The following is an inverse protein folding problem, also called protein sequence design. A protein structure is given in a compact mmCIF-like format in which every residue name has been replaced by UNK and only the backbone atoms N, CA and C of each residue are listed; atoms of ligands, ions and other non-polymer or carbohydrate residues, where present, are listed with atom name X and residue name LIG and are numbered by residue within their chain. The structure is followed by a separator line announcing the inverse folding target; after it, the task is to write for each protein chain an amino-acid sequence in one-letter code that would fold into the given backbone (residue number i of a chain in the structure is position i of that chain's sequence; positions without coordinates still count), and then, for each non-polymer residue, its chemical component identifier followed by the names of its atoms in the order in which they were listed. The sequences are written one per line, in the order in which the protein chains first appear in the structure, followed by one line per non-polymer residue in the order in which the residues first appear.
data_IF_351212978350
#
_entry.id   IF_351212978350
#
_cell.length_a   1.000
_cell.length_b   1.000
_cell.length_c   1.000
_cell.angle_alpha   90.00
_cell.angle_beta   90.00
_cell.angle_gamma   90.00
#
_symmetry.space_group_name_H-M   'P 1'
#
loop_
_entity.id
_entity.type
_entity.pdbx_description
1 polymer ?
#
# COMPACT_ATOMS: atom_id res chain seq x y z
N UNK A 1 3.01 -8.71 -9.56
CA UNK A 1 1.20 -9.41 -8.74
C UNK A 1 1.67 -9.57 -7.56
N UNK A 2 1.25 -8.58 -6.30
CA UNK A 2 1.72 -8.76 -4.97
C UNK A 2 0.55 -9.74 -4.26
N UNK A 3 0.12 -10.48 -3.13
CA UNK A 3 -0.71 -10.61 -2.16
C UNK A 3 -1.41 -9.50 -1.05
N UNK A 4 -0.85 -8.54 -0.79
CA UNK A 4 -0.59 -7.69 -0.31
C UNK A 4 -0.61 -8.47 1.75
N UNK A 5 0.09 -9.02 1.84
CA UNK A 5 0.54 -9.58 3.23
C UNK A 5 1.96 -9.16 2.82
N UNK A 6 1.78 -7.94 3.82
CA UNK A 6 3.20 -7.79 4.53
C UNK A 6 4.16 -8.45 6.11
N UNK A 7 5.23 -8.63 5.15
CA UNK A 7 6.12 -9.47 5.54
C UNK A 7 7.28 -8.78 6.80
N UNK A 8 7.38 -7.36 5.65
CA UNK A 8 8.51 -6.69 6.14
C UNK A 8 8.16 -5.41 6.13
N UNK A 9 8.54 -4.04 6.90
CA UNK A 9 8.51 -2.57 7.01
C UNK A 9 10.22 -2.78 6.85
N UNK A 10 10.14 -1.10 6.28
CA UNK A 10 11.22 -0.68 5.39
C UNK A 10 11.73 1.10 6.33
N UNK A 11 12.55 1.68 6.54
CA UNK A 11 12.30 3.22 6.90
C UNK A 11 13.28 3.71 6.01
N UNK A 12 12.51 5.11 5.25
CA UNK A 12 13.29 5.62 4.59
C UNK A 12 14.67 6.18 4.86
N UNK A 13 15.61 5.91 4.37
CA UNK A 13 16.86 5.94 4.76
C UNK A 13 17.42 7.56 4.15
N UNK A 14 16.79 7.77 2.86
CA UNK A 14 17.26 8.74 2.13
C UNK A 14 16.03 8.87 0.66
N UNK A 15 16.19 10.46 0.81
CA UNK A 15 15.06 10.92 -0.35
C UNK A 15 15.57 11.84 -1.34
N UNK A 16 16.01 11.34 -2.19
CA UNK A 16 16.50 12.83 -3.03
C UNK A 16 15.27 13.28 -4.38
N UNK A 17 14.65 14.57 -3.98
CA UNK A 17 13.81 14.94 -4.56
C UNK A 17 14.08 15.98 -5.93
N UNK A 18 13.41 16.20 -7.18
CA UNK A 18 13.51 17.67 -8.18
C UNK A 18 12.10 17.46 -8.85
N UNK A 19 12.09 18.86 -9.32
CA UNK A 19 10.92 18.91 -9.86
C UNK A 19 9.79 17.88 -10.20
N UNK A 20 10.61 16.60 -11.04
CA UNK A 20 9.89 15.96 -12.15
C UNK A 20 9.98 14.71 -11.52
N UNK A 21 10.84 14.26 -10.56
CA UNK A 21 11.09 12.82 -9.83
C UNK A 21 11.49 12.63 -8.81
N UNK A 22 11.49 11.40 -8.30
CA UNK A 22 12.19 11.52 -6.58
C UNK A 22 12.98 10.00 -6.85
N UNK A 23 14.15 9.71 -6.07
CA UNK A 23 14.65 8.95 -5.56
C UNK A 23 14.64 8.21 -4.23
N UNK A 24 14.53 7.45 -3.63
CA UNK A 24 14.49 6.84 -2.41
C UNK A 24 15.42 5.33 -2.19
N UNK A 25 16.22 5.36 -1.07
CA UNK A 25 16.74 4.73 -0.78
C UNK A 25 16.01 3.88 1.11
N UNK A 26 15.48 2.81 1.15
CA UNK A 26 14.88 2.14 2.01
C UNK A 26 16.06 1.17 2.49
N UNK A 27 16.01 1.45 4.02
CA UNK A 27 16.31 0.57 4.96
C UNK A 27 15.92 -0.67 5.66
N UNK A 28 16.14 -1.75 5.19
CA UNK A 28 15.07 -2.74 5.70
C UNK A 28 15.80 -4.00 6.00
N UNK A 29 14.89 -5.36 6.63
CA UNK A 29 15.18 -6.76 6.58
C UNK A 29 15.27 -7.11 5.51
N UNK A 30 14.24 -6.83 4.48
CA UNK A 30 14.19 -7.54 3.09
C UNK A 30 15.75 -7.84 2.56
N UNK A 31 16.22 -9.10 2.10
CA UNK A 31 17.17 -9.40 1.53
C UNK A 31 16.93 -9.10 -0.28
N UNK A 32 17.81 -9.44 -0.86
CA UNK A 32 17.45 -9.29 -2.21
C UNK A 32 18.68 -9.86 -2.98
N UNK A 33 18.62 -10.99 -3.87
CA UNK A 33 19.97 -10.97 -4.95
C UNK A 33 19.80 -9.91 -6.31
N UNK A 34 21.21 -10.45 -6.40
CA UNK A 34 21.74 -10.05 -7.99
C UNK A 34 20.70 -9.96 -8.45
N UNK A 35 20.32 -11.27 -9.15
CA UNK A 35 18.79 -11.27 -9.63
C UNK A 35 17.88 -10.70 -9.70
N UNK A 36 17.22 -10.48 -8.50
CA UNK A 36 16.50 -9.52 -8.19
C UNK A 36 15.98 -8.14 -8.46
N UNK A 37 17.57 -7.56 -8.65
CA UNK A 37 17.50 -6.45 -9.82
C UNK A 37 16.65 -6.01 -10.91
N UNK A 38 15.94 -5.09 -10.60
CA UNK A 38 14.93 -5.23 -11.71
C UNK A 38 13.57 -5.35 -11.32
N UNK A 39 13.51 -6.49 -10.71
CA UNK A 39 12.07 -6.72 -10.17
C UNK A 39 11.30 -5.85 -9.77
N UNK A 40 10.04 -6.17 -9.52
CA UNK A 40 9.08 -5.19 -8.80
C UNK A 40 9.03 -5.40 -7.52
N UNK A 41 9.08 -4.52 -6.66
CA UNK A 41 8.51 -4.17 -5.22
C UNK A 41 7.27 -3.37 -4.72
N UNK A 42 6.23 -3.90 -3.71
CA UNK A 42 5.42 -3.12 -3.73
C UNK A 42 6.13 -1.98 -2.28
N UNK A 43 5.76 -0.89 -2.68
CA UNK A 43 6.20 -0.46 -1.44
C UNK A 43 5.15 0.92 -1.30
N UNK A 44 4.89 0.28 0.09
CA UNK A 44 2.99 0.91 0.75
C UNK A 44 2.46 0.93 -0.05
N UNK A 45 2.10 -0.40 -0.92
CA UNK A 45 1.60 -0.49 -2.39
C UNK A 45 1.55 0.13 -3.44
N UNK A 46 2.73 0.83 -3.52
CA UNK A 46 3.04 1.17 -5.37
C UNK A 46 4.17 0.34 -5.67
N UNK A 47 3.73 -0.18 -6.58
CA UNK A 47 4.41 -1.37 -7.41
C UNK A 47 5.74 -0.22 -8.16
N UNK A 48 7.06 -0.34 -7.38
CA UNK A 48 8.48 0.74 -7.75
C UNK A 48 9.44 -0.64 -8.44
N UNK A 49 10.39 -0.47 -9.26
CA UNK A 49 11.25 -1.12 -9.71
C UNK A 49 12.72 -1.04 -8.82
N UNK A 50 12.81 -2.42 -8.47
CA UNK A 50 14.02 -2.59 -7.50
C UNK A 50 15.44 -2.32 -8.51
N UNK A 51 16.14 -0.76 -8.49
CA UNK A 51 17.32 -0.58 -9.00
C UNK A 51 18.54 -1.02 -8.68
N UNK A 52 18.63 -0.80 -7.15
CA UNK A 52 20.23 -1.28 -6.55
C UNK A 52 19.87 -1.87 -5.21
N UNK A 53 20.78 -2.62 -4.81
CA UNK A 53 20.56 -2.99 -3.33
C UNK A 53 22.17 -3.32 -2.75
N UNK A 54 22.17 -2.75 -1.68
CA UNK A 54 23.78 -3.01 -0.90
C UNK A 54 23.30 -2.48 0.61
N UNK A 55 24.19 -3.83 1.25
CA UNK A 55 24.16 -3.62 2.49
C UNK A 55 22.57 -2.97 3.16
N UNK A 56 21.83 -4.12 3.64
CA UNK A 56 19.89 -3.87 3.53
C UNK A 56 19.60 -2.21 3.06
N UNK A 57 20.31 -1.74 2.10
CA UNK A 57 19.68 -0.22 1.09
C UNK A 57 19.30 -0.74 0.20
N UNK A 58 17.44 -0.70 -0.18
CA UNK A 58 17.07 -0.66 -1.74
C UNK A 58 16.97 0.54 -2.08
N UNK A 59 17.14 0.97 -3.56
CA UNK A 59 17.23 2.13 -3.98
C UNK A 59 16.00 2.01 -4.95
N UNK A 60 15.20 2.93 -5.31
CA UNK A 60 13.72 2.92 -6.22
C UNK A 60 14.03 4.40 -6.90
N UNK A 61 13.45 4.18 -8.22
CA UNK A 61 12.81 5.59 -8.69
C UNK A 61 11.48 5.99 -8.34
N UNK A 62 11.11 7.34 -8.45
CA UNK A 62 9.38 7.18 -8.06
C UNK A 62 9.05 8.41 -9.69
N UNK A 63 8.61 7.69 -10.28
CA UNK A 63 8.07 8.81 -11.56
C UNK A 63 6.88 9.98 -10.87
N UNK A 64 7.21 11.39 -11.66
CA UNK A 64 6.16 12.17 -11.04
C UNK A 64 4.83 11.47 -11.23
N UNK A 65 4.36 10.78 -12.59
CA UNK A 65 3.04 10.25 -12.40
C UNK A 65 2.56 9.48 -11.25
N UNK A 66 3.33 8.98 -10.66
CA UNK A 66 3.71 7.78 -9.29
C UNK A 66 3.46 8.98 -8.03
N UNK A 67 4.40 10.05 -8.26
CA UNK A 67 3.83 10.71 -6.64
C UNK A 67 2.96 11.52 -7.23
N UNK A 68 2.28 12.06 -7.65
CA UNK A 68 0.74 12.67 -7.99
C UNK A 68 -0.39 11.77 -7.79
N UNK A 69 0.09 10.49 -7.92
CA UNK A 69 -1.14 9.86 -7.23
C UNK A 69 -1.03 9.02 -6.15
N UNK A 70 0.02 9.14 -5.41
CA UNK A 70 0.00 8.22 -4.48
C UNK A 70 0.52 9.10 -3.41
N UNK A 71 1.17 8.67 -1.97
CA UNK A 71 0.97 9.58 -0.95
C UNK A 71 3.12 9.15 -0.92
N UNK A 72 3.29 8.84 -1.63
CA UNK A 72 4.82 8.66 -1.61
C UNK A 72 5.67 10.36 -1.67
N UNK A 73 4.56 11.33 -2.06
CA UNK A 73 5.02 12.54 -2.29
C UNK A 73 5.27 13.25 -0.91
N UNK A 74 4.31 13.09 0.14
CA UNK A 74 4.59 13.22 1.10
C UNK A 74 5.77 12.49 2.32
N UNK A 75 6.49 11.55 1.67
CA UNK A 75 7.70 11.15 2.28
C UNK A 75 9.01 11.74 2.66
N UNK A 76 9.23 11.76 3.96
CA UNK A 76 10.34 11.91 4.76
C UNK A 76 11.56 11.27 5.09
N UNK A 77 12.95 11.74 5.49
CA UNK A 77 13.50 10.81 5.65
C UNK A 77 13.11 10.24 7.38
N UNK A 78 13.13 9.26 7.28
CA UNK A 78 12.89 7.71 8.30
C UNK A 78 11.54 7.66 8.91
N UNK A 79 10.73 8.32 7.80
CA UNK A 79 8.95 7.14 7.66
C UNK A 79 9.41 5.73 7.12
N UNK A 80 8.06 5.12 7.92
CA UNK A 80 7.98 3.56 8.08
C UNK A 80 7.32 3.50 6.76
N UNK A 81 7.43 2.16 5.59
CA UNK A 81 7.09 1.91 4.49
C UNK A 81 6.50 0.47 4.84
N UNK A 82 5.76 -0.38 3.85
CA UNK A 82 5.61 -1.44 4.21
C UNK A 82 6.26 -2.35 2.50
N UNK A 83 6.59 -3.04 2.37
CA UNK A 83 7.26 -3.53 1.68
C UNK A 83 7.00 -5.11 1.58
N UNK A 84 6.68 -5.25 0.23
CA UNK A 84 6.33 -6.94 -0.36
C UNK A 84 7.14 -7.14 -1.82
N UNK A 85 7.63 -8.07 -1.91
CA UNK A 85 8.28 -8.78 -2.73
C UNK A 85 7.26 -9.16 -4.18
N UNK A 86 7.27 -8.98 -4.81
CA UNK A 86 6.45 -10.04 -6.29
C UNK A 86 6.25 -11.30 -6.17
N UNK A 87 5.53 -11.71 -6.54
CA UNK A 87 4.66 -13.09 -6.15
C UNK A 87 5.42 -14.20 -7.00
N UNK A 88 6.07 -15.41 -6.82
CA UNK A 88 6.52 -16.22 -7.83
C UNK A 88 5.04 -17.42 -8.05
N UNK A 89 5.89 -18.08 -9.55
CA UNK A 89 4.62 -18.73 -9.95
C UNK A 89 4.44 -20.27 -8.61
N UNK A 90 3.77 -20.68 -8.51
CA UNK A 90 3.13 -21.35 -7.25
C UNK A 90 2.84 -21.15 -6.09
N UNK A 91 3.06 -19.32 -5.72
CA UNK A 91 3.01 -18.92 -4.27
C UNK A 91 1.32 -18.83 -4.27
N UNK A 92 1.14 -19.35 -2.64
CA UNK A 92 0.22 -18.92 -1.98
C UNK A 92 -0.82 -17.66 -2.37
N UNK A 93 -1.75 -17.33 -2.63
CA UNK A 93 -2.58 -15.78 -2.71
C UNK A 93 -3.53 -16.05 -1.40
N UNK A 94 -2.68 -15.35 -0.63
CA UNK A 94 -3.51 -15.13 1.10
C UNK A 94 -4.05 -14.29 1.09
N UNK A 95 -4.11 -13.21 0.27
CA UNK A 95 -5.08 -12.13 0.33
C UNK A 95 -5.76 -11.94 -0.50
N UNK A 96 -5.88 -10.92 -1.59
CA UNK A 96 -6.31 -11.11 -2.98
C UNK A 96 -5.35 -10.20 -4.05
N UNK A 97 -5.88 -10.23 -4.79
CA UNK A 97 -4.50 -9.78 -6.33
C UNK A 97 -4.69 -8.40 -6.09
N UNK A 98 -3.38 -8.06 -5.86
CA UNK A 98 -2.79 -6.80 -5.47
C UNK A 98 -1.54 -6.39 -6.70
N UNK A 99 -1.72 -5.68 -7.42
CA UNK A 99 -0.80 -5.01 -8.68
C UNK A 99 -0.06 -4.13 -8.34
N UNK A 100 0.09 -3.48 -7.22
CA UNK A 100 0.51 -2.15 -6.87
C UNK A 100 0.28 -0.69 -7.56
N UNK A 101 -0.89 -1.05 -8.25
CA UNK A 101 -1.40 0.04 -8.89
C UNK A 101 -2.14 0.92 -8.30
N UNK A 102 -1.86 1.57 -7.47
CA UNK A 102 -2.53 2.95 -6.69
C UNK A 102 -3.67 3.50 -7.30
N UNK A 103 -4.63 3.71 -7.17
CA UNK A 103 -5.98 4.17 -7.74
C UNK A 103 -6.27 5.72 -7.29
N UNK A 104 -5.70 5.92 -5.87
CA UNK A 104 -6.33 7.08 -5.45
C UNK A 104 -5.90 6.89 -4.11
N UNK A 105 -5.50 7.96 -3.03
CA UNK A 105 -5.49 8.17 -1.74
C UNK A 105 -6.56 8.33 -0.96
N UNK A 106 -6.41 8.22 -0.23
CA UNK A 106 -7.73 8.45 1.37
C UNK A 106 -6.97 8.95 2.40
N UNK A 107 -8.29 9.97 2.85
CA UNK A 107 -7.81 10.39 4.45
C UNK A 107 -7.99 9.17 5.69
N UNK A 108 -7.54 9.13 6.62
CA UNK A 108 -8.25 8.39 7.69
C UNK A 108 -9.17 9.46 8.77
N UNK A 109 -10.16 9.21 8.59
CA UNK A 109 -11.20 10.37 9.18
C UNK A 109 -11.50 9.57 11.09
N UNK A 110 -11.21 8.41 11.09
CA UNK A 110 -11.15 7.92 12.50
C UNK A 110 -10.34 6.73 12.85
N UNK A 111 -10.32 6.58 14.22
CA UNK A 111 -9.74 5.24 14.13
C UNK A 111 -10.27 4.86 15.77
N UNK A 112 -10.94 4.02 15.83
CA UNK A 112 -11.56 3.36 17.14
C UNK A 112 -10.72 2.35 17.26
N UNK A 113 -10.48 1.90 18.84
CA UNK A 113 -10.00 0.74 18.98
C UNK A 113 -11.17 0.39 20.01
N UNK A 114 -11.33 -0.99 19.81
CA UNK A 114 -12.20 -2.23 20.47
C UNK A 114 -11.63 -3.14 20.49
N UNK A 115 -11.20 -3.63 22.01
CA UNK A 115 -10.72 -4.55 22.57
C UNK A 115 -9.14 -4.48 21.65
N UNK A 116 -8.80 -5.21 21.13
CA UNK A 116 -7.39 -5.86 20.09
C UNK A 116 -7.05 -5.27 18.62
N UNK A 117 -8.51 -4.68 18.08
CA UNK A 117 -8.46 -4.27 16.97
C UNK A 117 -9.10 -2.95 16.95
N UNK A 118 -8.54 -2.53 15.55
CA UNK A 118 -8.47 -1.45 15.36
C UNK A 118 -9.74 -1.31 14.47
N UNK A 119 -10.48 -0.42 14.13
CA UNK A 119 -11.80 -0.01 13.25
C UNK A 119 -11.52 1.71 12.94
N UNK A 120 -10.70 0.98 11.37
CA UNK A 120 -10.61 2.64 10.87
C UNK A 120 -11.31 3.17 10.04
N UNK A 121 -11.59 4.27 9.62
CA UNK A 121 -12.99 4.88 8.80
C UNK A 121 -12.20 6.21 7.74
N UNK A 122 -12.12 5.37 6.85
CA UNK A 122 -11.58 5.82 5.66
C UNK A 122 -12.59 7.07 4.47
N UNK A 123 -12.01 7.93 4.45
CA UNK A 123 -12.67 9.06 3.37
C UNK A 123 -12.88 8.85 2.04
N UNK A 124 -13.32 8.43 0.84
CA UNK A 124 -13.01 8.31 -0.26
C UNK A 124 -14.18 9.20 -1.13
N UNK A 125 -13.34 9.67 -2.47
CA UNK A 125 -14.68 10.31 -3.04
C UNK A 125 -15.45 9.74 -3.57
N UNK A 126 -16.90 10.30 -3.77
CA UNK A 126 -17.71 9.77 -3.95
C UNK A 126 -17.98 8.48 -5.36
N UNK A 127 -17.09 9.23 -6.77
CA UNK A 127 -16.80 8.99 -7.82
C UNK A 127 -16.36 6.91 -7.55
N UNK A 128 -15.54 6.90 -6.68
CA UNK A 128 -14.78 6.14 -6.11
C UNK A 128 -15.85 4.41 -5.81
N UNK A 129 -16.58 4.70 -5.36
CA UNK A 129 -17.95 3.82 -4.26
C UNK A 129 -18.40 2.95 -4.87
N UNK A 130 -18.19 3.36 -6.34
CA UNK A 130 -18.68 1.90 -7.35
C UNK A 130 -18.05 0.81 -7.33
N UNK A 131 -16.54 0.99 -6.74
CA UNK A 131 -15.52 -0.19 -6.95
C UNK A 131 -15.51 -0.90 -5.13
N UNK A 132 -16.56 -0.27 -4.25
CA UNK A 132 -16.37 -0.35 -2.85
C UNK A 132 -17.57 -1.66 -2.90
N UNK A 133 -17.23 -3.03 -2.51
CA UNK A 133 -18.09 -3.83 -2.18
C UNK A 133 -17.90 -4.38 -0.78
N UNK A 134 -18.96 -4.32 0.01
CA UNK A 134 -19.06 -4.33 1.84
C UNK A 134 -18.43 -6.25 1.41
N UNK A 135 -17.63 -6.47 2.53
CA UNK A 135 -17.06 -7.93 2.70
C UNK A 135 -16.10 -8.06 1.59
N UNK A 136 -15.88 -7.32 0.92
CA UNK A 136 -15.04 -7.41 -0.48
C UNK A 136 -13.81 -7.18 -0.34
N UNK A 137 -12.29 -7.22 -0.93
CA UNK A 137 -10.78 -7.13 -0.86
C UNK A 137 -10.59 -5.43 -1.35
N UNK A 138 -9.76 -4.98 -0.44
CA UNK A 138 -8.98 -3.34 -0.33
C UNK A 138 -7.86 -3.71 -0.35
N UNK A 139 -6.98 -2.58 -1.10
CA UNK A 139 -5.36 -2.33 -0.33
C UNK A 139 -5.06 -0.99 0.21
N UNK A 140 -4.66 -1.21 1.71
CA UNK A 140 -4.04 0.21 2.02
C UNK A 140 -2.56 -0.21 2.25
N UNK A 141 -1.98 1.08 2.15
CA UNK A 141 -0.69 0.95 1.80
C UNK A 141 -0.11 -0.18 1.92
N UNK A 142 -0.53 -1.18 0.41
CA UNK A 142 -0.03 -2.78 0.14
C UNK A 142 -0.61 -3.42 1.08
N UNK A 143 -1.34 -3.43 1.83
CA UNK A 143 -2.09 -4.20 3.07
C UNK A 143 -3.10 -4.79 2.46
N UNK A 144 -3.63 -6.10 2.59
CA UNK A 144 -4.90 -6.37 2.06
C UNK A 144 -5.96 -6.55 2.97
N UNK A 145 -6.63 -6.23 3.41
CA UNK A 145 -7.67 -6.06 4.14
C UNK A 145 -9.29 -5.99 3.28
N UNK A 146 -10.42 -6.06 4.27
CA UNK A 146 -11.69 -6.56 4.27
C UNK A 146 -12.20 -5.33 4.31
N UNK A 147 -13.35 -4.61 3.64
CA UNK A 147 -14.33 -4.09 3.28
C UNK A 147 -15.02 -4.48 4.67
N UNK A 148 -15.38 -4.11 6.22
CA UNK A 148 -16.24 -3.86 6.90
C UNK A 148 -17.80 -3.51 6.88
N UNK A 149 -17.47 -1.97 6.10
CA UNK A 149 -18.91 -1.32 6.17
C UNK A 149 -18.59 -0.33 4.98
N UNK A 150 -19.44 0.04 4.43
CA UNK A 150 -19.62 0.88 3.33
C UNK A 150 -19.97 2.41 3.83
N UNK A 151 -19.84 3.59 4.08
CA UNK A 151 -20.27 4.41 5.14
C UNK A 151 -20.81 5.55 4.25
N UNK A 152 -21.30 6.74 4.10
CA UNK A 152 -21.89 7.70 3.58
C UNK A 152 -20.57 8.42 2.52
N UNK A 153 -19.37 8.79 3.40
CA UNK A 153 -18.24 9.17 2.74
C UNK A 153 -16.98 8.50 2.49
N UNK A 154 -17.05 6.86 2.62
CA UNK A 154 -16.40 6.01 2.08
C UNK A 154 -16.12 4.73 2.86
N UNK A 155 -15.75 4.16 3.20
CA UNK A 155 -15.47 2.90 3.85
C UNK A 155 -14.96 2.75 5.52
N UNK A 156 -14.98 1.47 5.85
CA UNK A 156 -14.70 1.27 7.26
C UNK A 156 -13.46 -0.26 6.79
N UNK A 157 -12.46 -0.58 7.54
CA UNK A 157 -11.80 -1.63 7.89
C UNK A 157 -11.59 -2.08 8.73
N UNK A 158 -11.68 -3.24 9.88
CA UNK A 158 -11.01 -3.72 10.75
C UNK A 158 -9.80 -4.72 10.85
N UNK A 159 -8.79 -3.59 12.12
CA UNK A 159 -7.17 -4.14 12.03
C UNK A 159 -7.20 -4.93 12.81
N UNK A 160 -6.68 -6.15 12.38
CA UNK A 160 -6.02 -7.52 13.69
C UNK A 160 -5.24 -7.11 14.12
N UNK A 161 -4.69 -7.29 15.48
CA UNK A 161 -3.42 -7.13 15.94
C UNK A 161 -1.76 -7.81 15.17
N UNK A 162 -2.09 -8.61 14.93
CA UNK A 162 -1.30 -9.57 13.77
C UNK A 162 -0.70 -8.66 12.72
N UNK A 163 -1.82 -8.30 12.15
CA UNK A 163 -1.75 -6.84 11.49
C UNK A 163 -1.11 -5.51 11.26
N UNK A 164 -1.11 -5.25 12.49
CA UNK A 164 -0.64 -3.95 13.06
C UNK A 164 0.66 -4.46 13.21
N UNK A 165 1.02 -5.70 13.91
CA UNK A 165 2.56 -5.86 14.45
C UNK A 165 3.17 -5.99 13.29
N UNK A 166 2.77 -6.30 11.64
CA UNK A 166 3.63 -6.72 10.71
C UNK A 166 3.89 -5.39 9.83
N UNK A 167 2.91 -4.77 10.03
CA UNK A 167 2.62 -3.34 9.15
C UNK A 167 3.02 -2.19 9.41
N UNK A 168 3.13 -0.83 8.77
CA UNK A 168 3.04 0.45 9.50
C UNK A 168 1.78 1.16 9.94
N UNK A 169 0.46 0.04 10.05
CA UNK A 169 -0.82 0.51 10.11
C UNK A 169 -0.84 0.83 11.69
N UNK A 170 -0.16 0.34 12.65
CA UNK A 170 -0.09 0.65 13.81
C UNK A 170 0.76 1.87 14.13
N UNK A 171 0.89 2.88 13.25
CA UNK A 171 1.23 4.29 13.24
C UNK A 171 0.62 4.99 13.09
N UNK A 172 -0.93 5.02 12.52
CA UNK A 172 -1.80 5.79 11.75
C UNK A 172 -2.38 6.82 12.64
N UNK A 173 -2.72 7.83 11.87
CA UNK A 173 -3.20 8.84 12.82
C UNK A 173 -4.31 9.68 12.30
N UNK A 174 -5.43 9.84 12.48
CA UNK A 174 -6.59 10.78 12.12
C UNK A 174 -5.77 11.65 11.33
N UNK A 175 -6.72 11.96 10.41
CA UNK A 175 -5.67 12.81 9.22
C UNK A 175 -4.49 12.46 8.05
N UNK A 176 -3.77 11.05 8.73
CA UNK A 176 -2.95 10.40 7.74
C UNK A 176 -3.28 10.02 5.99
N UNK A 177 -2.57 10.55 5.36
CA UNK A 177 -3.05 10.19 3.90
C UNK A 177 -2.43 8.64 3.61
N UNK A 178 -3.22 7.60 2.98
CA UNK A 178 -2.68 6.07 2.71
C UNK A 178 -3.14 6.25 1.13
N UNK A 179 -2.38 5.30 0.52
CA UNK A 179 -2.63 4.41 -0.63
C UNK A 179 -3.67 3.51 -0.82
N UNK A 180 -4.42 3.79 -1.93
CA UNK A 180 -5.28 2.75 -1.73
C UNK A 180 -5.92 2.39 -3.26
N UNK A 181 -5.83 0.98 -3.29
CA UNK A 181 -5.99 -0.01 -4.64
C UNK A 181 -6.84 -0.80 -4.62
N UNK A 182 -8.25 -0.68 -5.44
CA UNK A 182 -9.66 -1.23 -5.56
C UNK A 182 -9.06 -3.05 -5.98
N UNK A 183 -9.90 -3.57 -5.39
CA UNK A 183 -9.65 -5.11 -6.27
C UNK A 183 -9.96 -5.07 -7.82
N UNK A 184 -8.94 -5.41 -8.11
CA UNK A 184 -8.64 -5.53 -9.74
C UNK A 184 -9.70 -6.25 -10.34
N UNK A 185 -10.35 -7.38 -9.96
CA UNK A 185 -11.83 -8.28 -10.28
C UNK A 185 -12.70 -7.03 -10.28
N UNK A 186 -13.05 -6.17 -9.04
CA UNK A 186 -14.16 -5.05 -9.11
C UNK A 186 -13.66 -3.94 -10.48
N UNK A 187 -12.85 -3.59 -10.55
CA UNK A 187 -12.23 -3.00 -11.73
C UNK A 187 -13.10 -3.45 -12.90
N UNK A 188 -12.82 -4.98 -13.76
CA UNK A 188 -13.05 -5.40 -14.95
C UNK A 188 -14.21 -5.56 -15.12
N UNK A 189 -15.05 -5.90 -13.71
CA UNK A 189 -16.65 -6.26 -14.02
C UNK A 189 -17.18 -4.77 -14.34
N UNK A 190 -16.95 -3.79 -13.41
CA UNK A 190 -17.21 -2.29 -13.81
C UNK A 190 -16.93 -1.97 -15.02
N UNK A 191 -15.59 -2.36 -15.56
CA UNK A 191 -15.60 -1.90 -17.36
C UNK A 191 -16.42 -2.92 -18.24
N UNK A 192 -17.25 -3.92 -17.75
CA UNK A 192 -17.93 -4.37 -18.68
C UNK A 192 -19.06 -4.08 -18.36
N UNK A 193 -19.75 -3.67 -17.38
CA UNK A 193 -20.83 -3.53 -17.27
C UNK A 193 -21.40 -2.16 -17.90
N UNK A 194 -21.03 -1.90 -19.07
CA UNK A 194 -20.92 -0.29 -19.40
C UNK A 194 -22.55 -0.17 -20.51
#
# INVERSE_FOLDING_TARGET
MFNGIIKHTGKINRIYKNNNNCTVEILSKMKFSKSEIGSSISCSGTCLTLEKYKRNISKYYISRETLNRTNLKFLTKGDLINLEKSLKYGDRISGHFVQGHVDTTSIIKRIDIIGKSWFINFKLLKKYNKYLVQKGSITINGVSLTISKIIRDGFQVVVIPQTLKFTNLIYFKEKDVVNVEFDVLGKYIKSFLK
#
